data_IF_004498399102
#
_entry.id   IF_004498399102
#
_cell.length_a   1.000
_cell.length_b   1.000
_cell.length_c   1.000
_cell.angle_alpha   90.00
_cell.angle_beta   90.00
_cell.angle_gamma   90.00
#
_symmetry.space_group_name_H-M   'P 1'
#
loop_
_entity.id
_entity.type
_entity.pdbx_description
1 polymer ?
#
# COMPACT_ATOMS: atom_id res chain seq x y z
N UNK A 1 -20.08 -1.73 -27.56
CA UNK A 1 -18.82 -1.29 -28.47
C UNK A 1 -18.08 -0.17 -27.37
N UNK A 2 -16.92 -0.52 -27.71
CA UNK A 2 -15.97 0.23 -26.57
C UNK A 2 -15.81 1.86 -27.53
N UNK A 3 -16.52 2.84 -27.53
CA UNK A 3 -16.22 3.70 -28.30
C UNK A 3 -15.24 4.82 -28.32
N UNK A 4 -14.32 5.15 -27.36
CA UNK A 4 -13.18 6.11 -26.82
C UNK A 4 -12.21 5.75 -26.15
N UNK A 5 -11.31 5.73 -25.97
CA UNK A 5 -10.17 5.50 -25.16
C UNK A 5 -9.67 7.27 -24.99
N UNK A 6 -9.33 7.64 -23.87
CA UNK A 6 -8.87 9.04 -23.82
C UNK A 6 -7.73 8.95 -22.51
N UNK A 7 -7.02 9.56 -22.50
CA UNK A 7 -5.98 9.29 -21.61
C UNK A 7 -6.31 11.22 -21.25
N UNK A 8 -6.33 11.37 -19.81
CA UNK A 8 -6.37 12.91 -19.24
C UNK A 8 -4.55 13.29 -18.37
N UNK A 9 -4.24 14.59 -18.68
CA UNK A 9 -2.89 14.67 -17.49
C UNK A 9 -2.80 14.19 -16.45
N UNK A 10 -3.54 13.45 -16.06
CA UNK A 10 -3.53 12.73 -14.73
C UNK A 10 -3.43 11.05 -14.53
N UNK A 11 -3.14 10.76 -15.77
CA UNK A 11 -3.00 9.11 -15.95
C UNK A 11 -3.76 8.45 -16.25
N UNK A 12 -5.20 8.83 -16.07
CA UNK A 12 -6.65 8.27 -16.24
C UNK A 12 -7.14 7.67 -17.42
N UNK A 13 -7.45 6.37 -17.66
CA UNK A 13 -7.94 5.87 -18.80
C UNK A 13 -9.42 6.25 -18.78
N UNK A 14 -10.36 6.75 -19.48
CA UNK A 14 -11.74 6.65 -19.46
C UNK A 14 -11.84 5.81 -20.63
N UNK A 15 -12.65 4.97 -20.58
CA UNK A 15 -14.03 3.91 -21.73
C UNK A 15 -14.91 4.08 -21.63
N UNK A 16 -15.35 4.62 -22.53
CA UNK A 16 -16.67 4.80 -22.89
C UNK A 16 -17.88 3.36 -23.40
N UNK A 17 -18.71 3.12 -23.04
CA UNK A 17 -19.61 2.20 -23.31
C UNK A 17 -20.65 1.98 -24.05
N UNK A 18 -21.27 2.05 -25.33
CA UNK A 18 -22.50 1.95 -25.54
C UNK A 18 -23.27 0.64 -24.70
N UNK A 19 -23.27 0.60 -23.93
CA UNK A 19 -24.35 -0.10 -22.99
C UNK A 19 -25.26 0.22 -22.56
N UNK A 20 -26.12 -0.58 -21.95
CA UNK A 20 -27.44 -0.29 -20.74
C UNK A 20 -26.51 -0.07 -19.58
N UNK A 21 -27.03 0.76 -18.58
CA UNK A 21 -26.77 1.63 -17.27
C UNK A 21 -26.74 0.39 -16.16
N UNK A 22 -27.53 -0.46 -16.48
CA UNK A 22 -27.44 -1.52 -15.09
C UNK A 22 -26.26 -2.91 -15.25
N UNK A 23 -26.21 -2.56 -16.59
CA UNK A 23 -24.46 -3.33 -16.99
C UNK A 23 -23.25 -3.25 -16.37
N UNK A 24 -23.30 -1.85 -16.76
CA UNK A 24 -22.25 -0.41 -16.39
C UNK A 24 -21.90 -0.58 -15.27
N UNK A 25 -23.20 -0.72 -14.20
CA UNK A 25 -22.97 -0.25 -12.84
C UNK A 25 -22.94 -1.79 -12.22
N UNK A 26 -23.27 -3.14 -12.63
CA UNK A 26 -23.03 -4.33 -12.07
C UNK A 26 -21.69 -4.94 -11.89
N UNK A 27 -20.85 -4.42 -13.27
CA UNK A 27 -19.52 -4.18 -13.77
C UNK A 27 -18.89 -3.62 -12.33
N UNK A 28 -18.76 -1.87 -12.33
CA UNK A 28 -18.33 -1.59 -11.47
C UNK A 28 -18.49 -2.55 -10.25
N UNK A 29 -19.64 -2.65 -9.78
CA UNK A 29 -19.95 -3.30 -8.34
C UNK A 29 -19.11 -4.78 -8.45
N UNK A 30 -18.67 -5.41 -9.51
CA UNK A 30 -17.95 -6.49 -9.45
C UNK A 30 -16.25 -5.98 -9.25
N UNK A 31 -15.81 -4.99 -10.37
CA UNK A 31 -14.74 -4.79 -9.79
C UNK A 31 -14.68 -4.10 -8.60
N UNK A 32 -15.27 -3.44 -7.72
CA UNK A 32 -15.23 -2.80 -6.41
C UNK A 32 -14.99 -4.16 -5.49
N UNK A 33 -15.95 -5.23 -5.53
CA UNK A 33 -16.38 -6.26 -4.68
C UNK A 33 -14.87 -7.25 -4.85
N UNK A 34 -15.05 -7.95 -5.80
CA UNK A 34 -13.60 -9.08 -6.35
C UNK A 34 -12.44 -8.79 -7.01
N UNK A 35 -11.95 -7.59 -6.81
CA UNK A 35 -10.74 -7.33 -7.08
C UNK A 35 -9.74 -7.82 -6.05
N UNK A 36 -8.77 -8.52 -6.65
CA UNK A 36 -8.17 -9.18 -5.36
C UNK A 36 -6.76 -8.61 -5.53
N UNK A 37 -6.19 -8.56 -4.44
CA UNK A 37 -4.91 -7.83 -4.07
C UNK A 37 -4.14 -8.27 -2.88
N UNK A 38 -3.13 -8.39 -2.75
CA UNK A 38 -1.88 -8.23 -1.43
C UNK A 38 -2.19 -7.43 -0.83
N UNK A 39 -2.53 -7.61 0.62
CA UNK A 39 -1.76 -6.07 1.82
C UNK A 39 -1.48 -6.68 3.13
N UNK A 40 -0.62 -6.44 3.97
CA UNK A 40 -0.15 -6.37 5.29
C UNK A 40 -1.76 -5.99 6.22
N UNK A 41 -2.09 -7.47 6.81
CA UNK A 41 -3.45 -7.04 7.63
C UNK A 41 -2.57 -7.00 8.87
N UNK A 42 -3.98 -5.80 9.34
CA UNK A 42 -3.70 -5.41 10.97
C UNK A 42 -3.29 -6.53 12.43
N UNK A 43 -4.12 -7.52 11.55
CA UNK A 43 -3.87 -8.93 12.43
C UNK A 43 -2.28 -9.63 12.54
N UNK A 44 -2.00 -9.27 11.28
CA UNK A 44 -0.34 -9.78 10.93
C UNK A 44 0.57 -9.52 11.07
N UNK A 45 0.37 -8.29 11.79
CA UNK A 45 1.63 -7.09 11.85
C UNK A 45 2.29 -7.32 13.54
N UNK A 46 2.86 -8.29 13.66
CA UNK A 46 3.44 -7.85 15.20
C UNK A 46 4.25 -7.27 15.24
N UNK A 47 4.02 -6.14 16.27
CA UNK A 47 4.90 -5.34 16.64
C UNK A 47 6.16 -5.87 18.25
N UNK A 48 7.30 -6.24 17.92
CA UNK A 48 8.24 -6.65 18.91
C UNK A 48 8.86 -5.20 19.67
N UNK A 49 8.91 -3.82 18.91
CA UNK A 49 9.11 -2.99 20.01
C UNK A 49 9.14 -1.69 19.08
N UNK A 50 8.65 -0.78 20.01
CA UNK A 50 8.01 0.31 19.57
C UNK A 50 7.93 1.49 21.03
N UNK A 51 9.14 1.94 21.01
CA UNK A 51 9.45 2.95 21.97
C UNK A 51 9.04 4.64 21.46
N UNK A 52 8.61 4.33 20.05
CA UNK A 52 7.80 6.09 19.52
C UNK A 52 6.62 6.70 20.55
N UNK A 53 6.40 7.87 20.46
CA UNK A 53 4.92 8.11 20.69
C UNK A 53 3.80 7.96 19.82
N UNK A 54 3.75 7.05 18.76
CA UNK A 54 2.86 6.81 18.18
C UNK A 54 2.26 5.28 18.11
N UNK A 55 0.84 5.42 18.74
CA UNK A 55 0.83 4.09 18.89
C UNK A 55 0.37 2.77 18.21
N UNK A 56 0.71 1.82 18.94
CA UNK A 56 1.09 0.69 17.93
C UNK A 56 -0.29 0.03 16.66
N UNK A 57 -1.65 0.73 17.42
CA UNK A 57 -2.83 0.52 16.19
C UNK A 57 -2.76 0.92 15.06
N UNK A 58 -2.27 2.64 15.54
CA UNK A 58 -2.19 3.35 14.08
C UNK A 58 -0.73 3.54 13.15
N UNK A 59 -0.18 2.89 13.65
CA UNK A 59 1.68 2.12 12.73
C UNK A 59 0.91 0.75 12.03
N UNK A 60 0.27 -0.08 12.72
CA UNK A 60 -0.95 -0.81 12.25
C UNK A 60 -1.42 -0.93 11.36
N UNK A 61 -2.38 0.09 10.94
CA UNK A 61 -3.31 0.92 10.19
C UNK A 61 -2.38 1.60 8.91
N UNK A 62 -1.16 2.43 9.41
CA UNK A 62 -0.77 3.06 8.42
C UNK A 62 -0.13 2.00 7.59
N UNK A 63 0.86 0.69 8.17
CA UNK A 63 1.78 -0.20 7.34
C UNK A 63 -0.03 -1.24 6.51
N UNK A 64 -0.86 -1.55 7.10
CA UNK A 64 -2.02 -2.16 6.03
C UNK A 64 -2.76 -1.23 5.20
N UNK A 65 -2.20 0.06 4.88
CA UNK A 65 -2.74 0.67 3.65
C UNK A 65 -1.44 1.05 2.82
N UNK A 66 -0.40 0.71 2.98
CA UNK A 66 0.66 0.21 1.93
C UNK A 66 0.37 -0.73 0.83
N UNK A 67 0.55 -0.15 -0.44
CA UNK A 67 -0.28 -1.35 -1.56
C UNK A 67 1.28 -2.23 -2.05
N UNK A 68 0.66 -3.27 -2.01
CA UNK A 68 1.21 -4.29 -2.57
C UNK A 68 1.35 -5.17 -3.69
N UNK A 69 2.11 -4.67 -4.79
CA UNK A 69 2.34 -4.98 -5.99
C UNK A 69 2.81 -6.33 -6.74
N UNK A 70 2.13 -7.86 -5.59
CA UNK A 70 3.09 -8.72 -6.02
C UNK A 70 1.51 -9.82 -6.02
N UNK A 71 1.61 -10.94 -5.97
CA UNK A 71 0.19 -11.76 -6.05
C UNK A 71 1.02 -13.09 -5.13
N UNK A 72 2.31 -13.01 -4.87
CA UNK A 72 2.62 -14.03 -3.40
C UNK A 72 2.36 -13.19 -1.84
N UNK A 73 2.62 -13.83 -1.21
CA UNK A 73 2.78 -13.97 0.45
C UNK A 73 4.20 -13.90 0.37
N UNK A 74 4.14 -12.35 0.88
CA UNK A 74 5.68 -11.73 1.38
C UNK A 74 5.75 -11.90 3.16
N UNK A 75 6.99 -11.75 3.62
CA UNK A 75 7.16 -12.04 4.80
C UNK A 75 7.93 -10.79 5.20
N UNK A 76 7.82 -10.08 5.75
CA UNK A 76 8.41 -8.61 5.88
C UNK A 76 9.01 -8.00 7.25
N UNK A 77 10.06 -7.29 7.29
CA UNK A 77 10.53 -7.06 8.51
C UNK A 77 11.01 -5.76 8.81
N UNK A 78 10.53 -4.50 9.53
CA UNK A 78 11.33 -3.30 10.03
C UNK A 78 11.66 -3.07 11.17
N UNK A 79 12.70 -2.98 10.92
CA UNK A 79 14.12 -2.70 12.19
C UNK A 79 14.63 -1.17 11.70
N UNK A 80 14.29 -0.20 12.51
CA UNK A 80 15.43 1.11 12.54
C UNK A 80 15.07 1.55 14.25
N UNK A 81 16.47 2.29 13.77
CA UNK A 81 16.49 2.88 15.56
C UNK A 81 17.83 4.16 14.72
N UNK A 82 16.86 5.57 15.19
CA UNK A 82 17.23 6.77 15.08
C UNK A 82 18.94 6.62 16.40
N UNK A 83 20.20 6.79 15.66
CA UNK A 83 21.20 7.33 16.18
C UNK A 83 21.04 8.59 16.21
N UNK A 84 21.03 8.93 15.12
CA UNK A 84 21.03 10.72 15.21
C UNK A 84 20.60 11.42 15.76
N UNK A 85 21.02 12.74 15.82
CA UNK A 85 20.23 13.89 16.87
C UNK A 85 19.09 14.58 15.72
N UNK A 86 18.94 14.23 15.07
CA UNK A 86 17.79 14.85 14.14
C UNK A 86 16.99 14.10 13.64
N UNK A 87 15.50 14.12 13.22
CA UNK A 87 14.12 13.40 13.13
C UNK A 87 15.17 12.89 11.87
N UNK A 88 14.42 11.24 11.87
CA UNK A 88 14.43 10.22 10.90
C UNK A 88 13.42 9.85 10.25
N UNK A 89 13.21 10.34 9.07
CA UNK A 89 12.33 9.55 7.97
C UNK A 89 12.48 8.70 7.49
N UNK A 90 10.85 7.36 7.95
CA UNK A 90 10.97 5.97 7.77
C UNK A 90 9.98 5.99 7.10
N UNK A 91 9.96 5.41 5.47
CA UNK A 91 9.38 5.40 4.07
C UNK A 91 9.45 3.85 4.08
N UNK A 92 8.30 3.74 3.56
CA UNK A 92 7.84 2.37 2.67
C UNK A 92 9.07 1.27 2.22
N UNK A 93 10.24 2.02 1.35
CA UNK A 93 11.30 1.37 1.18
C UNK A 93 12.37 0.85 2.40
N UNK A 94 12.12 0.92 3.43
CA UNK A 94 13.23 0.89 4.37
C UNK A 94 12.24 -0.53 4.81
N UNK A 95 11.32 -0.94 4.57
CA UNK A 95 10.75 -2.50 4.96
C UNK A 95 11.86 -3.93 4.44
N UNK A 96 12.73 -4.42 5.01
CA UNK A 96 13.59 -5.71 4.55
C UNK A 96 12.53 -6.46 3.99
N UNK A 97 12.23 -7.07 3.16
CA UNK A 97 11.80 -8.48 2.40
C UNK A 97 12.45 -9.84 3.09
N UNK A 98 12.27 -10.71 3.89
CA UNK A 98 12.64 -11.62 4.62
C UNK A 98 12.65 -12.56 2.95
N UNK A 99 11.52 -12.93 2.85
CA UNK A 99 10.97 -14.10 1.69
C UNK A 99 9.68 -13.76 0.77
N UNK A 100 10.13 -13.67 -0.41
CA UNK A 100 8.99 -13.56 -0.91
C UNK A 100 9.76 -12.53 -2.45
N UNK A 101 9.21 -12.66 -3.36
CA UNK A 101 9.84 -11.44 -4.48
C UNK A 101 8.68 -10.46 -4.40
N UNK A 102 9.34 -9.48 -4.36
CA UNK A 102 8.01 -8.15 -4.62
C UNK A 102 8.63 -7.85 -6.31
N UNK A 103 7.52 -7.85 -6.91
CA UNK A 103 7.52 -7.25 -8.46
C UNK A 103 7.31 -5.76 -7.99
N UNK A 104 8.73 -5.02 -8.09
CA UNK A 104 8.11 -3.18 -8.28
C UNK A 104 7.88 -2.69 -6.45
N UNK A 105 8.86 -1.82 -6.22
CA UNK A 105 8.74 -0.68 -4.94
C UNK A 105 7.54 0.01 -5.74
N UNK A 106 6.44 0.02 -5.21
CA UNK A 106 5.46 1.23 -5.27
C UNK A 106 5.84 2.42 -5.28
N UNK A 107 6.20 2.85 -6.57
CA UNK A 107 6.78 4.34 -6.86
C UNK A 107 5.31 4.95 -7.41
N UNK A 108 5.02 5.91 -6.75
CA UNK A 108 4.23 6.73 -6.96
C UNK A 108 4.94 8.06 -8.03
N UNK A 109 4.73 7.81 -9.75
CA UNK A 109 5.69 8.66 -10.47
C UNK A 109 4.06 9.54 -10.82
N UNK A 110 4.70 11.08 -10.52
CA UNK A 110 3.89 12.14 -11.07
C UNK A 110 4.84 13.23 -11.99
N UNK A 111 4.68 13.01 -13.19
CA UNK A 111 5.29 14.34 -13.97
C UNK A 111 6.98 13.84 -14.48
N UNK A 112 7.35 12.55 -14.47
CA UNK A 112 8.85 11.95 -14.41
C UNK A 112 9.71 11.60 -13.50
N UNK A 113 9.10 12.66 -12.13
CA UNK A 113 10.02 12.36 -11.19
C UNK A 113 9.53 11.54 -10.44
N UNK A 114 10.89 10.69 -9.69
CA UNK A 114 10.58 9.57 -8.47
C UNK A 114 9.86 10.41 -7.52
N UNK A 115 8.81 10.34 -7.10
CA UNK A 115 7.98 11.10 -5.68
C UNK A 115 8.70 9.76 -4.66
N UNK A 116 9.10 10.41 -3.79
CA UNK A 116 9.44 9.71 -2.65
C UNK A 116 8.12 8.88 -2.14
N UNK A 117 8.70 7.71 -1.33
CA UNK A 117 7.82 6.71 -1.64
C UNK A 117 7.17 6.97 0.15
N UNK A 118 6.07 6.07 0.71
CA UNK A 118 5.26 6.21 1.46
C UNK A 118 5.47 6.41 3.03
N UNK A 119 5.17 7.88 3.52
CA UNK A 119 6.19 7.95 5.25
C UNK A 119 5.23 6.76 6.05
N UNK A 120 6.12 6.24 6.76
CA UNK A 120 5.33 5.45 7.98
C UNK A 120 5.55 6.04 8.85
N UNK A 121 6.53 6.26 9.54
CA UNK A 121 6.31 7.16 10.84
C UNK A 121 7.87 8.57 10.70
N UNK A 122 8.08 9.52 11.67
CA UNK A 122 9.29 9.97 12.12
C UNK A 122 9.80 9.87 13.33
N UNK A 123 10.96 9.12 12.91
CA UNK A 123 11.72 9.08 14.35
C UNK A 123 12.85 10.13 14.94
N UNK A 124 12.11 10.37 16.54
CA UNK A 124 13.20 11.04 17.27
C UNK A 124 14.35 10.40 17.87
N UNK A 125 15.39 11.28 18.37
CA UNK A 125 16.74 11.16 18.70
C UNK A 125 16.41 10.04 19.95
N UNK A 126 16.93 8.47 19.55
CA UNK A 126 17.35 7.22 20.51
C UNK A 126 15.87 6.70 19.90
N UNK A 127 14.48 7.36 19.40
CA UNK A 127 13.80 6.07 18.89
C UNK A 127 13.88 5.06 17.76
N UNK A 128 13.24 4.15 18.60
CA UNK A 128 13.69 2.65 17.84
C UNK A 128 11.91 2.12 17.32
N UNK A 129 11.90 1.30 16.55
CA UNK A 129 10.65 0.34 15.74
C UNK A 129 11.29 -0.88 15.41
N UNK A 130 10.56 -1.57 15.13
CA UNK A 130 10.97 -3.36 15.05
C UNK A 130 9.49 -3.85 15.04
N UNK A 131 9.33 -4.43 13.53
CA UNK A 131 7.93 -4.68 13.70
C UNK A 131 7.92 -5.97 12.58
N UNK A 132 7.29 -6.61 12.66
CA UNK A 132 7.37 -8.29 11.47
C UNK A 132 5.95 -8.03 11.01
N UNK A 133 5.80 -8.28 9.36
CA UNK A 133 4.49 -8.30 8.90
C UNK A 133 4.67 -9.09 7.98
N UNK A 134 3.13 -9.92 8.15
CA UNK A 134 3.25 -11.04 6.64
C UNK A 134 2.01 -10.23 5.98
N UNK A 135 2.29 -10.50 4.40
CA UNK A 135 0.99 -10.10 3.54
C UNK A 135 0.34 -11.23 3.12
N UNK A 136 -1.13 -11.17 3.04
CA UNK A 136 -2.07 -12.25 2.40
C UNK A 136 -2.99 -11.40 1.60
N UNK A 137 -3.72 -12.35 0.67
CA UNK A 137 -4.75 -11.70 -0.33
C UNK A 137 -6.18 -11.03 0.25
N UNK A 138 -6.17 -10.36 -0.13
CA UNK A 138 -7.69 -9.18 0.09
C UNK A 138 -8.08 -9.36 -1.13
N UNK A 139 -9.60 -9.08 -0.70
CA UNK A 139 -10.68 -8.56 -1.65
C UNK A 139 -11.15 -7.42 -1.63
N UNK A 140 -11.40 -6.64 -2.79
CA UNK A 140 -11.60 -5.21 -2.84
C UNK A 140 -13.09 -5.09 -1.36
N UNK A 141 -13.78 -6.02 -1.00
CA UNK A 141 -14.71 -5.78 0.29
C UNK A 141 -14.71 -5.73 1.17
N UNK A 142 -12.92 -6.58 1.35
CA UNK A 142 -12.22 -6.20 2.87
C UNK A 142 -11.19 -5.28 3.21
N UNK A 143 -10.20 -4.56 1.88
CA UNK A 143 -9.57 -3.61 1.74
C UNK A 143 -10.30 -2.91 1.01
N UNK A 144 -10.50 -1.35 1.44
CA UNK A 144 -10.14 0.09 0.50
C UNK A 144 -9.18 0.35 -0.36
N UNK A 145 -8.18 -0.69 -0.29
CA UNK A 145 -6.49 -0.09 -0.73
C UNK A 145 -6.85 -0.60 -2.72
N UNK A 146 -7.75 -1.61 -2.72
CA UNK A 146 -8.21 -2.43 -3.80
C UNK A 146 -9.49 -2.41 -4.61
N UNK A 147 -9.95 -0.89 -3.95
CA UNK A 147 -10.93 -0.40 -4.51
C UNK A 147 -10.38 0.22 -6.26
N UNK A 148 -10.86 -0.45 -7.31
CA UNK A 148 -10.38 0.63 -8.29
C UNK A 148 -11.58 2.29 -8.26
N UNK A 149 -10.64 3.11 -8.56
CA UNK A 149 -10.83 5.03 -8.77
C UNK A 149 -11.87 4.73 -9.63
#
# INVERSE_FOLDING_TARGET
MIKNLSNDDLDHEYITFDIDTHYINSLRRILYSKSLGNCFNQKDIAIVENNTMMNNEILRHRISLIPIKTIYNLTCELIIKNTSKKLLDVYSDDIKILKGRMCGKARYTKGGEIKKNILIIQLKPDEKIHMKMNSSKYSGKKSTIYRPF
#
